data_IF_706449576318
#
_entry.id   IF_706449576318
#
_cell.length_a   1.000
_cell.length_b   1.000
_cell.length_c   1.000
_cell.angle_alpha   90.00
_cell.angle_beta   90.00
_cell.angle_gamma   90.00
#
_symmetry.space_group_name_H-M   'P 1'
#
loop_
_entity.id
_entity.type
_entity.pdbx_description
1 polymer ?
#
# COMPACT_ATOMS: atom_id res chain seq x y z
N UNK A 1 -6.13 11.69 3.48
CA UNK A 1 -5.73 10.31 2.72
C UNK A 1 -6.92 10.04 4.04
N UNK A 2 -8.15 9.15 3.03
CA UNK A 2 -9.41 7.89 3.64
C UNK A 2 -8.89 6.88 4.17
N UNK A 3 -9.02 6.41 4.79
CA UNK A 3 -8.68 5.46 5.76
C UNK A 3 -9.88 4.69 6.44
N UNK A 4 -10.31 3.03 6.04
CA UNK A 4 -11.14 2.20 6.66
C UNK A 4 -10.75 2.46 8.10
N UNK A 5 -12.09 2.48 8.87
CA UNK A 5 -11.85 1.87 10.60
C UNK A 5 -11.03 0.67 10.81
N UNK A 6 -11.51 -0.28 9.64
CA UNK A 6 -10.02 -1.56 9.79
C UNK A 6 -8.98 -1.34 9.26
N UNK A 7 -8.43 -0.54 8.64
CA UNK A 7 -7.32 -0.13 8.35
C UNK A 7 -6.41 0.95 10.32
N UNK A 8 -7.18 1.56 11.01
CA UNK A 8 -6.66 2.41 11.50
C UNK A 8 -7.00 1.03 12.82
N UNK A 9 -7.76 0.20 13.28
CA UNK A 9 -7.84 -0.40 14.35
C UNK A 9 -6.98 -1.63 14.21
N UNK A 10 -6.64 -2.21 12.98
CA UNK A 10 -6.26 -3.29 12.32
C UNK A 10 -4.59 -3.31 12.05
N UNK A 11 -4.51 -2.72 10.72
CA UNK A 11 -3.61 -2.43 9.88
C UNK A 11 -2.33 -2.04 10.52
N UNK A 12 -2.35 -0.47 11.36
CA UNK A 12 -1.65 0.07 12.07
C UNK A 12 -1.30 -1.10 13.66
N UNK A 13 -1.89 -1.59 14.45
CA UNK A 13 -1.91 -2.37 15.30
C UNK A 13 -1.31 -3.42 14.99
N UNK A 14 -1.12 -4.07 14.11
CA UNK A 14 -0.10 -5.38 13.55
C UNK A 14 0.87 -5.27 13.05
N UNK A 15 1.16 -3.61 12.22
CA UNK A 15 2.48 -3.36 11.80
C UNK A 15 2.67 -1.95 12.14
N UNK A 16 3.04 -1.68 13.30
CA UNK A 16 3.17 -0.76 14.33
C UNK A 16 3.87 0.11 13.30
N UNK A 17 5.33 -0.32 12.63
CA UNK A 17 6.24 0.41 11.99
C UNK A 17 6.30 1.22 10.48
N UNK A 18 4.55 0.69 10.23
CA UNK A 18 4.06 1.38 8.70
C UNK A 18 3.71 2.62 8.94
N UNK A 19 4.41 3.39 8.29
CA UNK A 19 4.01 5.10 8.53
C UNK A 19 2.89 5.63 7.34
N UNK A 20 2.10 6.07 8.08
CA UNK A 20 0.90 6.81 7.06
C UNK A 20 1.11 7.47 5.76
N UNK A 21 2.86 8.43 5.90
CA UNK A 21 3.21 9.19 4.72
C UNK A 21 3.48 7.84 4.00
N UNK A 22 4.06 7.02 4.16
CA UNK A 22 4.16 5.97 2.78
C UNK A 22 3.01 5.56 2.24
N UNK A 23 2.16 5.07 2.62
CA UNK A 23 0.84 4.53 2.27
C UNK A 23 0.14 5.96 1.33
N UNK A 24 0.52 7.62 1.73
CA UNK A 24 0.01 8.53 0.99
C UNK A 24 1.02 8.80 0.03
N UNK A 25 2.58 8.70 0.32
CA UNK A 25 3.24 8.45 -1.02
C UNK A 25 3.01 7.17 -2.23
N UNK A 26 2.92 6.22 -1.58
CA UNK A 26 1.65 5.11 -2.80
C UNK A 26 1.21 5.33 -3.42
N UNK A 27 0.09 6.05 -2.55
CA UNK A 27 -0.97 7.07 -3.49
C UNK A 27 -0.98 8.01 -4.10
N UNK A 28 0.34 8.97 -4.35
CA UNK A 28 0.68 10.00 -4.89
C UNK A 28 0.88 9.67 -6.08
N UNK A 29 2.49 8.95 -5.69
CA UNK A 29 3.66 8.81 -7.03
C UNK A 29 4.00 6.85 -6.78
N UNK A 30 2.63 6.26 -6.80
CA UNK A 30 3.77 4.54 -6.81
C UNK A 30 4.03 4.71 -8.01
N UNK A 31 4.78 3.62 -7.63
CA UNK A 31 6.09 3.05 -8.81
C UNK A 31 5.03 1.62 -9.62
N UNK A 32 4.34 1.04 -9.01
CA UNK A 32 3.63 0.15 -10.20
C UNK A 32 1.89 0.18 -9.50
N UNK A 33 1.31 0.14 -10.24
CA UNK A 33 -0.49 0.24 -10.22
C UNK A 33 -0.59 -1.02 -10.84
N UNK A 34 -1.80 -1.66 -10.41
CA UNK A 34 -2.66 -3.03 -10.73
C UNK A 34 -3.92 -3.17 -10.67
N UNK A 35 -4.51 -3.08 -10.85
CA UNK A 35 -6.20 -3.03 -10.68
C UNK A 35 -6.76 -4.40 -10.92
N UNK A 36 -7.04 -4.85 -9.22
CA UNK A 36 -6.90 -6.26 -9.26
C UNK A 36 -9.20 -6.18 -9.89
N UNK A 37 -9.18 -7.97 -10.05
CA UNK A 37 -10.42 -7.19 -10.68
C UNK A 37 -11.70 -7.77 -9.88
N UNK A 38 -11.53 -7.68 -8.17
CA UNK A 38 -12.46 -8.00 -7.51
C UNK A 38 -12.30 -6.22 -6.72
N UNK A 39 -12.57 -5.00 -7.50
CA UNK A 39 -12.77 -3.79 -6.87
C UNK A 39 -11.69 -3.13 -6.10
N UNK A 40 -10.53 -3.84 -6.53
CA UNK A 40 -9.23 -3.17 -5.65
C UNK A 40 -8.32 -2.88 -6.00
N UNK A 41 -7.77 -1.37 -5.80
CA UNK A 41 -6.43 -1.39 -6.55
C UNK A 41 -4.84 -1.44 -5.64
N UNK A 42 -4.17 -1.65 -6.13
CA UNK A 42 -3.25 -2.24 -5.78
C UNK A 42 -1.73 -1.19 -6.06
N UNK A 43 -1.27 -0.86 -4.54
CA UNK A 43 0.20 0.47 -5.23
C UNK A 43 1.85 -0.23 -4.43
N UNK A 44 2.41 -0.07 -5.26
CA UNK A 44 3.69 -0.33 -4.89
C UNK A 44 4.45 0.65 -4.73
N UNK A 45 5.08 1.04 -4.22
CA UNK A 45 5.87 1.65 -3.91
C UNK A 45 7.04 1.34 -2.87
N UNK A 46 8.49 1.82 -3.66
CA UNK A 46 9.69 1.21 -2.75
C UNK A 46 10.37 2.64 -1.48
N UNK A 47 10.27 1.53 -0.23
CA UNK A 47 10.68 2.72 0.77
C UNK A 47 11.53 2.33 1.25
N UNK A 48 12.41 2.95 0.98
CA UNK A 48 14.09 3.25 1.26
C UNK A 48 14.13 2.94 2.82
N UNK A 49 13.54 3.43 3.51
CA UNK A 49 13.45 3.39 5.62
C UNK A 49 13.33 2.04 5.43
N UNK A 50 12.45 0.96 4.79
CA UNK A 50 12.27 -0.70 4.97
C UNK A 50 12.65 -1.16 4.49
N UNK A 51 13.33 -0.46 3.12
CA UNK A 51 14.32 -1.44 2.49
C UNK A 51 13.44 -2.35 1.75
N UNK A 52 12.50 -2.39 1.22
CA UNK A 52 11.13 -3.19 0.65
C UNK A 52 10.30 -2.22 -0.02
N UNK A 53 9.63 -2.67 -1.13
CA UNK A 53 8.51 -2.52 -1.69
C UNK A 53 7.43 -2.28 -0.71
N UNK A 54 6.37 -1.61 -0.67
CA UNK A 54 5.26 -1.13 0.29
C UNK A 54 4.23 -1.60 -0.53
N UNK A 55 3.36 -2.67 -0.11
CA UNK A 55 2.16 -2.81 -1.28
C UNK A 55 1.22 -2.16 -0.31
N UNK A 56 -0.02 -1.26 -1.10
CA UNK A 56 -0.95 -0.78 -0.22
C UNK A 56 -2.16 -1.00 -1.36
N UNK A 57 -3.18 -1.44 -0.78
CA UNK A 57 -4.70 -2.12 -1.61
C UNK A 57 -5.63 -0.87 -0.66
N UNK A 58 -6.37 -0.04 -1.51
CA UNK A 58 -7.13 0.46 -1.30
C UNK A 58 -8.91 -0.03 -2.15
N UNK A 59 -9.94 0.67 -1.92
CA UNK A 59 -11.30 0.01 -2.31
C UNK A 59 -11.45 0.81 -3.61
N UNK A 60 -12.15 0.17 -4.51
CA UNK A 60 -12.33 0.71 -5.91
C UNK A 60 -12.33 2.01 -6.54
N UNK A 61 -12.84 3.28 -5.33
CA UNK A 61 -12.40 4.71 -5.28
C UNK A 61 -11.00 5.01 -5.13
N UNK A 62 -9.66 4.29 -5.74
CA UNK A 62 -8.48 4.38 -5.48
C UNK A 62 -8.11 5.21 -4.40
N UNK A 63 -8.76 6.16 -3.48
CA UNK A 63 -8.56 6.97 -2.21
C UNK A 63 -8.43 6.52 -1.05
N UNK A 64 -9.78 5.43 -0.71
CA UNK A 64 -9.70 4.78 0.62
C UNK A 64 -9.03 3.51 0.43
N UNK A 65 -7.84 4.24 1.47
CA UNK A 65 -7.43 2.90 2.09
C UNK A 65 -7.33 1.81 2.86
N UNK A 66 -7.21 0.10 2.35
CA UNK A 66 -7.76 -0.81 2.88
C UNK A 66 -6.83 -1.63 3.75
N UNK A 67 -5.98 -1.82 2.99
CA UNK A 67 -4.95 -2.93 3.93
C UNK A 67 -3.36 -2.13 3.52
N UNK A 68 -1.84 -2.19 4.24
CA UNK A 68 -0.52 -2.11 3.61
C UNK A 68 0.20 -3.24 4.42
N UNK A 69 1.23 -3.38 3.32
CA UNK A 69 2.22 -4.30 4.14
C UNK A 69 3.24 -4.56 3.27
N UNK A 70 4.97 -4.55 3.44
CA UNK A 70 5.59 -4.74 2.77
C UNK A 70 5.81 -5.99 2.05
N UNK A 71 5.98 -5.94 0.96
CA UNK A 71 6.31 -7.28 -0.32
C UNK A 71 7.63 -7.15 -0.22
N UNK A 72 8.13 -8.22 0.28
CA UNK A 72 9.74 -8.33 0.03
C UNK A 72 10.16 -9.38 -1.08
N UNK A 73 8.62 -9.97 -1.63
CA UNK A 73 8.95 -11.02 -2.72
C UNK A 73 8.67 -10.04 -3.94
N UNK A 74 8.49 -8.61 -4.16
CA UNK A 74 8.32 -7.68 -5.44
C UNK A 74 9.89 -8.15 -6.29
N UNK A 75 10.13 -8.95 -6.95
CA UNK A 75 10.60 -8.66 -7.99
C UNK A 75 10.30 -8.30 -8.75
N UNK A 76 10.96 -6.39 -9.14
CA UNK A 76 10.91 -5.78 -10.26
C UNK A 76 10.73 -6.97 -11.43
N UNK A 77 9.22 -7.29 -12.32
CA UNK A 77 9.49 -7.95 -13.49
C UNK A 77 10.70 -7.11 -14.16
N UNK A 78 11.90 -7.20 -14.42
CA UNK A 78 12.57 -7.19 -15.33
C UNK A 78 12.60 -7.44 -16.41
N UNK A 79 11.83 -6.47 -17.33
CA UNK A 79 11.45 -6.64 -18.73
C UNK A 79 12.40 -5.75 -19.73
#
# INVERSE_FOLDING_TARGET
MATTRYFEEQALRKRTYIRREWCEQALRSPERIELASQNRVRYWIYIPELGAHLRVVTLEDGKTLHDAYPDKAYKEEAS
#
